data_IF_811780662105
#
_entry.id   IF_811780662105
#
_cell.length_a   1.000
_cell.length_b   1.000
_cell.length_c   1.000
_cell.angle_alpha   90.00
_cell.angle_beta   90.00
_cell.angle_gamma   90.00
#
_symmetry.space_group_name_H-M   'P 1'
#
loop_
_entity.id
_entity.type
_entity.pdbx_description
1 polymer ?
#
# COMPACT_ATOMS: atom_id res chain seq x y z
N UNK A 1 -4.58 17.32 -21.43
CA UNK A 1 -5.14 17.39 -20.34
C UNK A 1 -5.63 16.25 -20.31
N UNK A 2 -5.92 15.35 -19.22
CA UNK A 2 -6.98 14.20 -19.18
C UNK A 2 -7.63 14.77 -18.02
N UNK A 3 -9.24 14.34 -18.01
CA UNK A 3 -10.36 14.79 -17.22
C UNK A 3 -10.55 12.99 -16.56
N UNK A 4 -10.72 13.29 -15.49
CA UNK A 4 -11.04 11.83 -14.46
C UNK A 4 -12.81 12.34 -14.46
N UNK A 5 -13.56 11.27 -14.75
CA UNK A 5 -14.61 11.23 -14.73
C UNK A 5 -15.05 10.40 -13.48
N UNK A 6 -15.60 11.27 -12.26
CA UNK A 6 -15.72 10.47 -10.64
C UNK A 6 -17.03 10.20 -10.42
N UNK A 7 -17.61 9.20 -9.99
CA UNK A 7 -18.91 8.99 -9.60
C UNK A 7 -19.30 9.75 -8.68
N UNK A 8 -20.75 10.21 -7.98
CA UNK A 8 -21.35 11.14 -7.06
C UNK A 8 -20.74 10.36 -5.64
N UNK A 9 -20.88 8.85 -5.57
CA UNK A 9 -20.28 8.13 -4.53
C UNK A 9 -18.85 8.81 -4.37
N UNK A 10 -18.36 8.34 -5.14
CA UNK A 10 -16.71 8.51 -4.90
C UNK A 10 -16.28 10.18 -4.33
N UNK A 11 -17.37 11.09 -5.42
CA UNK A 11 -17.58 12.54 -4.98
C UNK A 11 -17.37 13.09 -3.44
N UNK A 12 -18.52 12.44 -3.22
CA UNK A 12 -19.09 12.19 -1.54
C UNK A 12 -18.25 11.89 -0.89
N UNK A 13 -17.32 10.53 -0.94
CA UNK A 13 -16.21 10.24 -0.39
C UNK A 13 -15.07 11.18 0.31
N UNK A 14 -14.34 11.57 -1.45
CA UNK A 14 -13.63 12.89 -1.38
C UNK A 14 -13.79 13.98 -0.53
N UNK A 15 -15.43 14.12 -0.71
CA UNK A 15 -15.60 15.44 0.41
C UNK A 15 -15.40 15.22 1.88
N UNK A 16 -15.91 14.01 2.38
CA UNK A 16 -15.93 13.39 3.45
C UNK A 16 -14.47 13.32 3.99
N UNK A 17 -13.63 12.95 3.11
CA UNK A 17 -11.87 13.39 3.90
C UNK A 17 -11.57 14.30 3.58
N UNK A 18 -12.13 15.28 2.60
CA UNK A 18 -11.98 17.03 2.58
C UNK A 18 -12.30 17.67 3.93
N UNK A 19 -13.28 17.40 4.64
CA UNK A 19 -13.85 17.72 5.99
C UNK A 19 -13.18 17.00 6.71
N UNK A 20 -12.80 15.92 7.14
CA UNK A 20 -11.87 15.54 8.01
C UNK A 20 -10.70 15.98 8.50
N UNK A 21 -10.18 16.10 7.00
CA UNK A 21 -8.28 16.35 6.83
C UNK A 21 -8.54 18.25 6.94
N UNK A 22 -9.52 18.81 7.12
CA UNK A 22 -10.17 20.64 7.46
C UNK A 22 -10.11 20.68 8.65
N UNK A 23 -10.89 19.46 9.64
CA UNK A 23 -11.27 19.93 10.99
C UNK A 23 -9.82 19.33 12.02
N UNK A 24 -8.89 18.52 11.18
CA UNK A 24 -7.54 17.76 11.70
C UNK A 24 -6.62 19.56 11.53
N UNK A 25 -6.49 20.03 10.31
CA UNK A 25 -5.75 20.52 9.98
C UNK A 25 -6.07 22.14 10.54
N UNK A 26 -7.08 22.49 10.64
CA UNK A 26 -7.67 24.04 10.72
C UNK A 26 -8.05 25.11 9.91
N UNK A 27 -7.34 24.86 8.89
CA UNK A 27 -7.54 25.22 7.70
C UNK A 27 -8.41 24.92 6.28
N UNK A 28 -8.74 25.58 5.26
CA UNK A 28 -9.47 25.22 4.13
C UNK A 28 -8.59 24.28 3.55
N UNK A 29 -8.77 23.02 2.45
CA UNK A 29 -7.77 21.92 2.27
C UNK A 29 -8.23 21.59 0.32
N UNK A 30 -7.23 21.94 -0.37
CA UNK A 30 -7.65 21.80 -1.56
C UNK A 30 -7.64 20.12 -1.97
N UNK A 31 -8.70 20.10 -3.36
CA UNK A 31 -8.35 18.53 -3.75
C UNK A 31 -6.90 17.82 -3.94
N UNK A 32 -5.89 18.76 -3.96
CA UNK A 32 -4.55 18.10 -4.42
C UNK A 32 -3.98 17.53 -3.26
N UNK A 33 -4.29 18.07 -1.98
CA UNK A 33 -3.85 17.99 -0.94
C UNK A 33 -4.81 17.10 -0.19
N UNK A 34 -5.84 16.59 -1.14
CA UNK A 34 -6.91 15.29 -0.27
C UNK A 34 -6.06 14.29 -0.91
N UNK A 35 -6.07 14.15 -1.93
CA UNK A 35 -5.46 13.22 -3.00
C UNK A 35 -4.15 13.00 -2.44
N UNK A 36 -3.39 13.59 -1.83
CA UNK A 36 -1.61 13.67 -1.93
C UNK A 36 -1.91 12.84 -0.42
N UNK A 37 -2.85 13.32 0.49
CA UNK A 37 -2.79 12.27 1.73
C UNK A 37 -3.77 11.20 1.53
N UNK A 38 -4.49 10.90 0.51
CA UNK A 38 -4.81 9.37 0.61
C UNK A 38 -3.69 8.57 -0.45
N UNK A 39 -3.02 9.36 -1.35
CA UNK A 39 -1.98 8.58 -1.54
C UNK A 39 -0.80 7.59 -0.48
N UNK A 40 -0.59 8.97 0.50
CA UNK A 40 0.34 8.45 1.08
C UNK A 40 -0.52 7.31 2.46
N UNK A 41 -1.86 8.02 2.98
CA UNK A 41 -2.28 6.74 3.46
C UNK A 41 -2.60 5.38 2.65
N UNK A 42 -2.17 5.11 1.73
CA UNK A 42 -2.03 3.55 1.16
C UNK A 42 -0.65 3.24 1.64
N UNK A 43 -0.66 2.99 2.66
CA UNK A 43 0.55 2.56 3.19
C UNK A 43 0.43 0.77 3.10
N UNK A 44 0.03 0.25 1.53
CA UNK A 44 0.08 -1.06 1.70
C UNK A 44 0.66 -1.77 3.01
N UNK A 45 0.14 -2.40 3.81
CA UNK A 45 0.65 -3.51 4.78
C UNK A 45 1.19 -4.43 4.21
N UNK A 46 2.31 -5.33 4.37
CA UNK A 46 3.10 -6.48 3.91
C UNK A 46 1.63 -7.31 3.99
N UNK A 47 0.89 -7.00 4.67
CA UNK A 47 -0.29 -8.40 5.10
C UNK A 47 -1.10 -8.16 3.95
N UNK A 48 -1.66 -6.75 3.46
CA UNK A 48 -1.82 -6.91 1.99
C UNK A 48 -1.54 -7.26 0.59
N UNK A 49 -0.47 -7.38 0.59
CA UNK A 49 0.12 -8.82 -0.02
C UNK A 49 0.28 -9.90 0.24
N UNK A 50 -0.41 -10.90 1.21
CA UNK A 50 -0.69 -12.01 1.31
C UNK A 50 -1.45 -12.50 0.45
N UNK A 51 -0.91 -13.68 -0.17
CA UNK A 51 -1.37 -14.50 -1.54
C UNK A 51 -1.75 -13.83 -2.78
N UNK A 52 -0.86 -12.93 -2.95
CA UNK A 52 -0.83 -11.87 -4.14
C UNK A 52 0.00 -12.31 -5.46
N UNK A 53 1.13 -13.06 -4.45
CA UNK A 53 2.13 -13.99 -5.55
C UNK A 53 1.29 -15.38 -5.29
N UNK A 54 1.06 -15.84 -6.75
CA UNK A 54 1.07 -17.32 -7.45
C UNK A 54 2.21 -17.63 -7.63
N UNK A 55 2.81 -18.52 -7.27
CA UNK A 55 3.69 -19.40 -7.61
C UNK A 55 3.43 -20.60 -7.80
N UNK A 56 3.79 -20.92 -9.11
CA UNK A 56 3.33 -22.44 -9.81
C UNK A 56 4.59 -23.40 -8.70
N UNK A 57 4.49 -24.66 -9.15
CA UNK A 57 4.89 -25.71 -8.23
C UNK A 57 6.74 -25.92 -8.41
N UNK A 58 6.88 -25.51 -9.69
CA UNK A 58 8.13 -25.57 -10.05
C UNK A 58 9.20 -23.53 -9.52
N UNK A 59 8.41 -23.13 -9.10
CA UNK A 59 8.80 -22.17 -8.69
C UNK A 59 9.05 -22.13 -7.19
N UNK A 60 7.59 -22.77 -6.47
CA UNK A 60 7.98 -23.01 -4.93
C UNK A 60 9.05 -23.97 -4.68
N UNK A 61 9.52 -25.23 -5.54
CA UNK A 61 10.72 -26.05 -5.45
C UNK A 61 11.74 -25.11 -4.80
N UNK A 62 11.93 -24.41 -6.27
CA UNK A 62 13.31 -23.47 -6.31
C UNK A 62 13.32 -22.47 -5.36
N UNK A 63 12.48 -21.92 -5.07
CA UNK A 63 12.36 -21.01 -3.72
C UNK A 63 12.51 -21.61 -2.54
N UNK A 64 11.56 -22.98 -2.35
CA UNK A 64 12.60 -23.71 -1.19
C UNK A 64 13.70 -23.90 -0.79
N UNK A 65 14.57 -24.33 -2.29
CA UNK A 65 15.65 -24.70 -2.11
C UNK A 65 16.88 -23.82 -2.01
N UNK A 66 16.77 -22.78 -2.49
CA UNK A 66 17.20 -21.10 -2.16
C UNK A 66 17.25 -21.06 -0.65
N UNK A 67 16.00 -20.81 -0.25
CA UNK A 67 15.86 -20.68 1.61
C UNK A 67 16.79 -21.57 2.22
N UNK A 68 16.39 -22.58 2.47
CA UNK A 68 16.95 -23.91 3.07
C UNK A 68 18.54 -23.74 2.51
N UNK A 69 19.22 -23.29 1.48
CA UNK A 69 20.62 -23.30 1.13
C UNK A 69 21.24 -22.07 1.94
N UNK A 70 20.37 -20.27 2.12
CA UNK A 70 20.77 -19.73 3.08
C UNK A 70 20.59 -19.90 4.14
N UNK A 71 19.55 -20.64 4.81
CA UNK A 71 19.37 -20.53 6.60
C UNK A 71 20.33 -21.31 6.69
N UNK A 72 21.15 -22.60 5.79
CA UNK A 72 22.17 -23.73 6.52
C UNK A 72 23.32 -22.63 6.55
N UNK A 73 24.14 -21.50 5.94
CA UNK A 73 24.85 -20.79 5.69
C UNK A 73 24.52 -19.58 6.43
N UNK A 74 23.42 -19.00 7.23
CA UNK A 74 23.38 -18.29 8.18
C UNK A 74 23.72 -18.37 9.49
N UNK A 75 24.42 -17.22 10.09
CA UNK A 75 25.65 -16.95 11.35
C UNK A 75 24.75 -16.13 11.53
N UNK A 76 23.87 -16.36 12.56
CA UNK A 76 23.81 -15.45 13.60
C UNK A 76 25.36 -14.53 13.54
N UNK A 77 24.60 -13.10 13.38
CA UNK A 77 26.05 -12.16 13.63
C UNK A 77 26.15 -12.50 15.37
N UNK A 78 27.55 -13.07 15.42
CA UNK A 78 28.65 -12.74 16.78
C UNK A 78 29.12 -11.16 17.27
N UNK A 79 28.92 -10.35 18.13
CA UNK A 79 28.84 -9.29 18.78
C UNK A 79 31.01 -9.89 19.14
#
# INVERSE_FOLDING_TARGET
MASIRVSDDLYKELNRVAGQLRAERGHPVSMEEVLEHLLKSTRLKLSDFAGAWKMSDEEVEDFMKGLKGFWSRWKYPRD
#
